data_IF_175021148898
#
_entry.id   IF_175021148898
#
_cell.length_a   1.000
_cell.length_b   1.000
_cell.length_c   1.000
_cell.angle_alpha   90.00
_cell.angle_beta   90.00
_cell.angle_gamma   90.00
#
_symmetry.space_group_name_H-M   'P 1'
#
loop_
_entity.id
_entity.type
_entity.pdbx_description
1 polymer ?
#
# COMPACT_ATOMS: atom_id res chain seq x y z
N UNK A 1 12.74 -2.86 33.92
CA UNK A 1 12.42 -2.64 32.41
C UNK A 1 12.93 -4.11 31.81
N UNK A 2 12.21 -5.20 31.91
CA UNK A 2 11.44 -6.71 31.75
C UNK A 2 11.70 -6.63 29.54
N UNK A 3 12.60 -7.82 29.77
CA UNK A 3 12.59 -8.05 28.07
C UNK A 3 11.83 -9.38 27.23
N UNK A 4 10.58 -8.55 28.10
CA UNK A 4 9.38 -9.83 27.65
C UNK A 4 8.33 -9.17 27.18
N UNK A 5 9.16 -8.08 26.07
CA UNK A 5 8.25 -7.70 24.85
C UNK A 5 8.50 -8.53 23.53
N UNK A 6 9.78 -9.49 23.46
CA UNK A 6 10.29 -10.20 22.48
C UNK A 6 9.45 -11.05 22.16
N UNK A 7 8.06 -11.52 22.58
CA UNK A 7 7.41 -12.62 22.02
C UNK A 7 6.54 -12.33 20.80
N UNK A 8 6.96 -11.90 19.62
CA UNK A 8 6.61 -11.70 18.16
C UNK A 8 5.72 -13.25 18.28
N UNK A 9 4.09 -13.09 18.62
CA UNK A 9 3.12 -14.25 17.88
C UNK A 9 3.37 -14.13 16.58
N UNK A 10 4.42 -14.75 15.86
CA UNK A 10 4.05 -15.51 14.43
C UNK A 10 2.65 -15.81 14.18
N UNK A 11 1.86 -15.52 13.15
CA UNK A 11 0.88 -16.34 12.73
C UNK A 11 0.99 -17.43 12.32
N UNK A 12 0.80 -18.87 13.19
CA UNK A 12 1.28 -19.87 12.76
C UNK A 12 0.97 -19.88 11.10
N UNK A 13 2.25 -20.42 10.50
CA UNK A 13 2.57 -20.65 9.03
C UNK A 13 1.61 -22.05 8.82
N UNK A 14 0.65 -21.92 7.97
CA UNK A 14 -0.38 -23.24 7.75
C UNK A 14 1.38 -23.97 6.59
N UNK A 15 1.38 -25.07 7.34
CA UNK A 15 2.26 -25.90 6.56
C UNK A 15 2.22 -26.15 4.94
N UNK A 16 3.48 -25.44 4.42
CA UNK A 16 3.77 -25.26 3.14
C UNK A 16 3.40 -26.55 2.81
N UNK A 17 3.00 -27.08 1.56
CA UNK A 17 3.14 -28.35 1.19
C UNK A 17 4.66 -28.54 1.30
N UNK A 18 4.99 -29.61 1.38
CA UNK A 18 6.72 -30.50 1.22
C UNK A 18 7.22 -30.11 -0.29
N UNK A 19 7.70 -29.05 -0.47
CA UNK A 19 8.59 -28.61 -1.63
C UNK A 19 9.21 -30.13 -1.80
N UNK A 20 8.98 -30.87 -2.84
CA UNK A 20 10.38 -31.81 -3.54
C UNK A 20 11.53 -31.34 -3.42
N UNK A 21 12.60 -32.01 -3.92
CA UNK A 21 14.18 -31.94 -4.65
C UNK A 21 14.19 -31.47 -6.09
N UNK A 22 13.00 -32.32 -6.55
CA UNK A 22 13.07 -32.10 -7.93
C UNK A 22 12.35 -30.75 -8.55
N UNK A 23 11.20 -30.25 -7.72
CA UNK A 23 10.71 -28.91 -7.80
C UNK A 23 11.41 -27.48 -7.19
N UNK A 24 12.78 -27.94 -6.38
CA UNK A 24 13.52 -26.78 -5.88
C UNK A 24 14.69 -26.48 -6.63
N UNK A 25 14.96 -27.63 -7.20
CA UNK A 25 15.82 -27.41 -8.36
C UNK A 25 15.12 -26.82 -9.57
N UNK A 26 13.88 -26.82 -9.93
CA UNK A 26 13.34 -26.20 -11.06
C UNK A 26 13.25 -24.72 -10.95
N UNK A 27 12.66 -24.55 -9.61
CA UNK A 27 12.07 -23.12 -9.27
C UNK A 27 13.91 -22.68 -8.68
N UNK A 28 15.21 -23.12 -8.72
CA UNK A 28 16.47 -22.48 -8.66
C UNK A 28 16.68 -22.09 -10.14
N UNK A 29 16.68 -23.18 -11.15
CA UNK A 29 16.69 -22.73 -12.44
C UNK A 29 16.18 -21.70 -13.36
N UNK A 30 14.76 -21.65 -12.68
CA UNK A 30 13.74 -20.47 -13.45
C UNK A 30 14.34 -18.89 -13.03
N UNK A 31 14.84 -19.05 -11.52
CA UNK A 31 15.10 -18.15 -10.60
C UNK A 31 16.48 -17.52 -11.54
N UNK A 32 17.61 -18.40 -11.96
CA UNK A 32 18.88 -18.21 -12.43
C UNK A 32 18.28 -17.61 -13.84
N UNK A 33 17.63 -17.99 -14.41
CA UNK A 33 17.31 -17.33 -16.23
C UNK A 33 16.87 -16.36 -15.37
N UNK A 34 15.86 -15.77 -14.47
CA UNK A 34 15.31 -14.82 -14.18
C UNK A 34 13.95 -14.69 -14.78
N UNK A 35 12.98 -15.94 -14.54
CA UNK A 35 11.43 -16.13 -15.51
C UNK A 35 10.89 -16.38 -14.12
N UNK A 36 9.83 -16.14 -14.30
CA UNK A 36 8.87 -16.42 -12.96
C UNK A 36 8.27 -17.73 -13.45
N UNK A 37 8.33 -18.49 -12.19
CA UNK A 37 8.22 -20.24 -12.64
C UNK A 37 6.95 -20.52 -12.67
N UNK A 38 5.79 -20.98 -14.20
CA UNK A 38 5.00 -21.13 -14.51
C UNK A 38 3.85 -21.88 -13.09
N UNK A 39 3.60 -22.27 -12.26
CA UNK A 39 2.68 -22.61 -11.45
C UNK A 39 2.93 -21.35 -10.51
N UNK A 40 3.26 -20.70 -10.22
CA UNK A 40 3.24 -19.21 -9.57
C UNK A 40 1.92 -18.52 -10.14
N UNK A 41 1.05 -18.76 -10.32
CA UNK A 41 0.07 -18.20 -10.49
C UNK A 41 0.24 -16.47 -9.73
N UNK A 42 0.91 -15.74 -10.45
CA UNK A 42 0.49 -14.12 -9.64
C UNK A 42 -1.11 -14.19 -10.25
N UNK A 43 -1.38 -14.02 -8.88
CA UNK A 43 -2.67 -13.08 -8.65
C UNK A 43 -2.39 -11.64 -9.46
N UNK A 44 -2.83 -11.66 -10.64
CA UNK A 44 -2.74 -10.32 -11.05
C UNK A 44 -3.33 -8.85 -10.23
N UNK A 45 -2.79 -8.48 -9.44
CA UNK A 45 -2.35 -7.48 -8.68
C UNK A 45 -2.81 -6.70 -9.75
N UNK A 46 -3.74 -5.49 -9.72
CA UNK A 46 -4.33 -4.69 -10.57
C UNK A 46 -3.78 -3.75 -11.63
N UNK A 47 -3.21 -4.14 -12.73
CA UNK A 47 -2.75 -3.01 -13.60
C UNK A 47 -1.09 -3.03 -12.71
N UNK A 48 -0.78 -2.70 -14.07
CA UNK A 48 1.05 -1.98 -14.07
C UNK A 48 0.83 -0.90 -13.34
N UNK A 49 0.91 -0.39 -11.60
CA UNK A 49 1.49 0.76 -11.29
C UNK A 49 2.83 1.00 -11.75
N UNK A 50 2.58 1.98 -12.97
CA UNK A 50 3.91 2.40 -13.41
C UNK A 50 5.10 2.66 -12.14
N UNK A 51 6.14 2.20 -12.18
CA UNK A 51 7.02 2.57 -11.22
C UNK A 51 7.59 3.59 -11.65
N UNK A 52 6.61 5.11 -10.72
CA UNK A 52 6.77 6.59 -11.00
C UNK A 52 8.29 6.38 -10.59
N UNK A 53 9.75 6.59 -11.23
CA UNK A 53 10.58 6.81 -11.08
C UNK A 53 10.55 8.38 -10.25
N UNK A 54 9.68 8.11 -9.08
CA UNK A 54 9.95 9.15 -8.11
C UNK A 54 10.24 8.74 -6.75
N UNK A 55 10.78 10.27 -6.08
CA UNK A 55 12.10 10.10 -4.80
C UNK A 55 10.77 8.93 -3.88
N UNK A 56 11.45 8.50 -3.53
CA UNK A 56 11.17 7.61 -1.83
C UNK A 56 10.08 8.50 -1.38
N UNK A 57 8.88 7.82 -1.62
CA UNK A 57 7.45 8.56 -0.52
C UNK A 57 7.39 8.30 0.90
N UNK A 58 7.66 9.79 1.06
CA UNK A 58 7.62 10.72 2.63
C UNK A 58 6.41 10.02 3.35
N UNK A 59 6.83 9.70 4.90
CA UNK A 59 5.43 9.51 5.76
C UNK A 59 4.87 10.87 6.39
N UNK A 60 3.98 11.34 6.41
CA UNK A 60 3.29 12.32 7.11
C UNK A 60 2.15 11.63 7.79
N UNK A 61 1.75 12.28 9.02
CA UNK A 61 1.09 12.22 10.12
C UNK A 61 0.04 13.96 10.23
N UNK A 62 -1.12 13.36 9.74
CA UNK A 62 -1.95 14.83 9.64
C UNK A 62 -3.30 13.93 10.57
N UNK A 63 -4.04 14.86 11.01
CA UNK A 63 -5.23 15.03 11.81
C UNK A 63 -6.11 15.72 10.86
N UNK A 64 -7.32 14.49 10.76
CA UNK A 64 -8.56 14.55 10.39
C UNK A 64 -9.51 14.66 11.28
N UNK A 65 -11.04 15.70 11.10
CA UNK A 65 -12.22 15.61 11.70
C UNK A 65 -12.72 14.11 11.71
N UNK A 66 -13.00 13.87 12.20
CA UNK A 66 -14.06 12.41 12.82
C UNK A 66 -14.80 12.09 11.30
N UNK A 67 -16.09 12.93 10.74
CA UNK A 67 -16.41 13.25 9.62
C UNK A 67 -15.58 12.29 8.52
N UNK A 68 -14.58 13.30 8.30
CA UNK A 68 -13.70 13.25 7.15
C UNK A 68 -12.98 11.83 7.43
N UNK A 69 -12.73 11.38 8.30
CA UNK A 69 -12.09 10.27 8.74
C UNK A 69 -13.08 8.78 8.26
N UNK A 70 -14.22 8.83 8.38
CA UNK A 70 -15.94 8.10 7.83
C UNK A 70 -15.97 8.07 6.92
N UNK A 71 -16.04 9.29 6.08
CA UNK A 71 -15.73 9.45 4.57
C UNK A 71 -14.67 9.04 4.09
N UNK A 72 -13.16 9.02 4.30
CA UNK A 72 -12.24 8.27 3.59
C UNK A 72 -12.32 6.80 3.76
N UNK A 73 -12.70 6.64 5.38
CA UNK A 73 -12.72 4.76 4.96
C UNK A 73 -14.01 4.36 4.59
N UNK A 74 -15.30 4.55 4.30
CA UNK A 74 -15.99 4.46 3.46
C UNK A 74 -15.56 4.52 2.03
N UNK A 75 -15.01 5.27 1.38
CA UNK A 75 -14.19 5.32 -0.23
C UNK A 75 -13.07 4.11 -0.12
N UNK A 76 -12.41 4.30 0.80
CA UNK A 76 -11.75 3.12 0.82
C UNK A 76 -12.06 1.77 0.25
N UNK A 77 -13.26 1.45 1.51
CA UNK A 77 -13.56 0.35 1.19
C UNK A 77 -14.45 -0.48 0.32
N UNK A 78 -15.06 1.05 -0.45
CA UNK A 78 -16.36 1.15 -1.67
C UNK A 78 -15.28 0.63 -3.03
N UNK A 79 -14.03 1.31 -2.94
CA UNK A 79 -13.30 1.67 -4.45
C UNK A 79 -12.11 0.30 -4.05
N UNK A 80 -11.89 0.19 -3.15
CA UNK A 80 -10.65 -1.00 -2.94
C UNK A 80 -8.76 0.07 -2.55
N UNK A 81 -9.30 1.32 -3.04
CA UNK A 81 -8.30 1.91 -2.83
C UNK A 81 -7.76 2.47 -1.93
N UNK A 82 -6.01 2.56 -1.56
CA UNK A 82 -5.96 2.95 0.34
C UNK A 82 -5.75 4.36 0.19
N UNK A 83 -6.28 4.96 1.57
CA UNK A 83 -6.46 5.91 2.08
C UNK A 83 -5.34 6.90 1.52
N UNK A 84 -4.15 6.34 1.56
CA UNK A 84 -3.45 7.03 0.82
C UNK A 84 -2.87 7.73 -0.34
N UNK A 85 -3.33 6.27 -1.33
CA UNK A 85 -3.93 6.91 -2.62
C UNK A 85 -4.80 7.88 -2.80
N UNK A 86 -5.96 7.72 -2.05
CA UNK A 86 -7.10 8.65 -2.60
C UNK A 86 -6.59 10.00 -1.82
N UNK A 87 -5.82 10.14 -0.86
CA UNK A 87 -5.82 11.36 -0.42
C UNK A 87 -4.78 11.91 -1.25
N UNK A 88 -3.96 11.13 -2.10
CA UNK A 88 -2.92 12.07 -3.25
C UNK A 88 -3.59 11.94 -4.47
N UNK A 89 -4.84 11.52 -4.56
CA UNK A 89 -5.43 11.71 -5.79
C UNK A 89 -6.11 12.85 -5.89
N UNK A 90 -6.91 13.18 -4.26
CA UNK A 90 -7.45 14.35 -4.05
C UNK A 90 -6.62 15.69 -3.71
N UNK A 91 -5.55 15.84 -3.66
CA UNK A 91 -4.29 16.63 -3.32
C UNK A 91 -3.78 16.82 -4.96
N UNK A 92 -4.30 15.91 -5.83
CA UNK A 92 -3.38 16.00 -7.80
C UNK A 92 -4.67 16.93 -7.92
N UNK A 93 -5.68 16.81 -7.48
CA UNK A 93 -7.03 17.75 -8.14
C UNK A 93 -6.77 19.13 -7.52
N UNK A 94 -6.23 19.60 -6.69
CA UNK A 94 -6.57 20.76 -6.18
C UNK A 94 -5.23 21.70 -6.60
N UNK A 95 -6.15 23.13 -7.22
CA UNK A 95 -4.97 23.42 -7.42
C UNK A 95 -4.59 24.67 -6.49
N UNK A 96 -3.44 24.76 -6.05
CA UNK A 96 -3.28 25.25 -4.56
C UNK A 96 -3.09 26.54 -4.41
N UNK A 97 -3.25 27.83 -5.95
CA UNK A 97 -3.58 28.90 -5.44
C UNK A 97 -4.79 29.51 -4.95
N UNK A 98 -5.77 28.60 -5.90
CA UNK A 98 -7.17 29.01 -5.82
C UNK A 98 -7.97 28.49 -4.48
N UNK A 99 -7.52 27.47 -3.82
CA UNK A 99 -7.00 26.59 -2.22
C UNK A 99 -6.98 28.11 -1.20
N UNK A 100 -5.65 28.50 -1.51
CA UNK A 100 -5.40 29.65 -0.46
C UNK A 100 -6.02 30.37 -0.76
N UNK A 101 -6.26 31.04 -2.01
CA UNK A 101 -7.14 31.96 -2.03
C UNK A 101 -8.79 31.81 -1.21
N UNK A 102 -9.57 30.65 -1.38
CA UNK A 102 -10.70 30.68 -0.41
C UNK A 102 -10.77 30.19 0.76
N UNK A 103 -9.50 29.76 1.30
CA UNK A 103 -9.28 29.43 2.69
C UNK A 103 -8.88 30.71 3.19
N UNK A 104 -8.12 31.82 2.85
CA UNK A 104 -7.72 33.42 3.49
C UNK A 104 -9.53 34.03 3.16
N UNK A 105 -10.65 33.83 2.53
CA UNK A 105 -11.50 34.60 2.21
C UNK A 105 -12.37 34.08 2.89
N UNK A 106 -12.45 32.68 3.68
CA UNK A 106 -13.37 32.25 4.74
C UNK A 106 -12.70 32.68 6.42
N UNK A 107 -11.61 33.02 6.42
CA UNK A 107 -10.84 33.07 7.82
C UNK A 107 -11.66 34.85 8.41
N UNK A 108 -11.24 35.66 7.25
CA UNK A 108 -11.78 37.46 7.39
C UNK A 108 -13.33 37.62 7.66
N UNK A 109 -14.15 36.38 7.90
CA UNK A 109 -15.61 36.26 8.37
C UNK A 109 -15.78 36.61 9.82
#
# INVERSE_FOLDING_TARGET
MTFSSLMRKSPSATPKPRLTADEFIDQASYYAAGQAHPKLKVVESPGPVSPCAGEPMKTTSVRLTDDARETLDALSQKTGISRSRLVRIWLGQLDPEVEAQSFLASVIR
#
